data_IF_311262473708
#
_entry.id   IF_311262473708
#
_cell.length_a   1.000
_cell.length_b   1.000
_cell.length_c   1.000
_cell.angle_alpha   90.00
_cell.angle_beta   90.00
_cell.angle_gamma   90.00
#
_symmetry.space_group_name_H-M   'P 1'
#
loop_
_entity.id
_entity.type
_entity.pdbx_description
1 polymer ?
#
# COMPACT_ATOMS: atom_id res chain seq x y z
N UNK A 1 -12.63 -29.39 -8.95
CA UNK A 1 -11.96 -29.07 -7.80
C UNK A 1 -10.63 -28.14 -8.19
N UNK A 2 -10.09 -28.51 -9.33
CA UNK A 2 -8.51 -27.53 -9.52
C UNK A 2 -9.06 -25.92 -9.82
N UNK A 3 -9.84 -25.86 -10.65
CA UNK A 3 -10.36 -24.64 -11.04
C UNK A 3 -11.21 -23.73 -10.35
N UNK A 4 -11.38 -23.99 -8.44
CA UNK A 4 -11.98 -23.02 -7.59
C UNK A 4 -10.69 -22.80 -7.36
N UNK A 5 -9.68 -22.97 -6.97
CA UNK A 5 -8.14 -23.05 -6.40
C UNK A 5 -7.68 -21.23 -6.39
N UNK A 6 -8.03 -20.52 -5.53
CA UNK A 6 -7.61 -18.78 -6.39
C UNK A 6 -6.22 -18.10 -6.24
N UNK A 7 -5.29 -19.09 -6.73
CA UNK A 7 -4.00 -18.71 -6.71
C UNK A 7 -3.30 -17.64 -6.69
N UNK A 8 -3.88 -16.79 -7.59
CA UNK A 8 -3.41 -15.65 -8.09
C UNK A 8 -3.51 -14.78 -6.23
N UNK A 9 -4.49 -15.39 -5.41
CA UNK A 9 -4.98 -14.64 -3.85
C UNK A 9 -3.80 -15.10 -2.95
N UNK A 10 -3.66 -16.45 -3.62
CA UNK A 10 -2.85 -17.31 -2.70
C UNK A 10 -1.33 -16.41 -2.69
N UNK A 11 -0.93 -16.22 -3.73
CA UNK A 11 0.09 -15.61 -4.27
C UNK A 11 0.40 -14.38 -4.18
N UNK A 12 -0.45 -13.86 -3.92
CA UNK A 12 -0.55 -11.98 -3.78
C UNK A 12 -0.42 -12.17 -1.96
N UNK A 13 -1.11 -12.81 -1.51
CA UNK A 13 -0.88 -13.40 0.14
C UNK A 13 0.81 -13.59 0.58
N UNK A 14 0.87 -14.45 -0.03
CA UNK A 14 2.71 -14.85 0.48
C UNK A 14 3.25 -13.68 -0.20
N UNK A 15 3.44 -13.14 -1.22
CA UNK A 15 3.95 -11.96 -1.31
C UNK A 15 4.07 -10.69 -0.34
N UNK A 16 2.34 -10.38 -0.23
CA UNK A 16 2.71 -9.62 1.14
C UNK A 16 3.23 -9.61 2.30
N UNK A 17 2.77 -11.13 2.63
CA UNK A 17 3.53 -11.39 3.99
C UNK A 17 5.68 -11.47 4.06
N UNK A 18 6.07 -11.56 2.66
CA UNK A 18 7.07 -11.52 2.72
C UNK A 18 7.35 -9.94 2.50
N UNK A 19 6.58 -9.07 2.05
CA UNK A 19 6.85 -7.38 2.05
C UNK A 19 6.87 -7.02 3.94
N UNK A 20 6.16 -7.62 4.16
CA UNK A 20 5.37 -7.41 5.67
C UNK A 20 6.96 -7.69 6.32
N UNK A 21 7.57 -8.73 6.44
CA UNK A 21 8.68 -9.56 6.94
C UNK A 21 9.58 -8.60 7.10
N UNK A 22 10.36 -8.24 5.49
CA UNK A 22 11.19 -7.36 4.99
C UNK A 22 10.84 -5.89 5.62
N UNK A 23 10.00 -5.54 5.85
CA UNK A 23 9.43 -4.17 6.93
C UNK A 23 9.23 -4.26 8.20
N UNK A 24 9.08 -5.66 8.75
CA UNK A 24 9.85 -5.64 9.97
C UNK A 24 11.41 -5.95 10.28
N UNK A 25 11.70 -6.42 9.33
CA UNK A 25 13.20 -6.59 9.69
C UNK A 25 14.18 -5.13 10.24
N UNK A 26 13.40 -4.14 9.43
CA UNK A 26 13.93 -2.69 10.10
C UNK A 26 13.98 -2.63 11.26
N UNK A 27 13.21 -2.89 12.01
CA UNK A 27 13.52 -3.03 13.72
C UNK A 27 14.43 -3.56 14.32
N UNK A 28 14.93 -5.07 14.10
CA UNK A 28 15.75 -5.64 14.54
C UNK A 28 17.33 -5.70 13.85
N UNK A 29 17.01 -4.91 12.82
CA UNK A 29 18.67 -4.18 11.95
C UNK A 29 18.92 -3.46 12.39
N UNK A 30 20.17 -3.03 13.09
CA UNK A 30 20.86 -1.75 13.25
C UNK A 30 21.04 -0.95 12.22
N UNK A 31 20.22 -0.11 11.43
CA UNK A 31 20.23 -0.45 10.11
C UNK A 31 20.28 1.79 10.27
N UNK A 32 21.35 2.49 9.59
CA UNK A 32 21.25 3.73 9.51
C UNK A 32 19.67 4.73 9.72
N UNK A 33 19.29 5.69 9.44
CA UNK A 33 17.78 6.03 9.64
C UNK A 33 16.95 5.98 8.27
N UNK A 34 18.18 6.39 7.40
CA UNK A 34 18.09 6.40 6.14
C UNK A 34 17.50 5.25 5.22
N UNK A 35 18.45 4.00 5.29
CA UNK A 35 18.22 3.56 4.78
C UNK A 35 16.91 2.64 5.60
N UNK A 36 16.63 2.55 6.47
CA UNK A 36 15.43 1.55 7.07
C UNK A 36 14.21 2.50 6.70
N UNK A 37 14.16 3.84 6.54
CA UNK A 37 13.24 4.77 6.00
C UNK A 37 12.58 4.62 4.64
N UNK A 38 14.06 4.34 3.70
CA UNK A 38 13.71 3.62 2.41
C UNK A 38 13.17 2.84 2.22
N UNK A 39 13.51 1.90 2.73
CA UNK A 39 12.60 0.30 2.65
C UNK A 39 11.59 0.17 3.46
N UNK A 40 10.98 0.82 4.23
CA UNK A 40 9.70 0.96 5.04
C UNK A 40 8.73 2.06 3.72
N UNK A 41 9.30 3.21 3.63
CA UNK A 41 8.61 3.65 2.40
C UNK A 41 8.00 2.65 0.82
N UNK A 42 9.30 1.82 0.44
CA UNK A 42 9.37 1.14 -0.25
C UNK A 42 8.39 0.13 -0.30
N UNK A 43 8.55 -0.63 0.60
CA UNK A 43 7.51 -1.69 0.98
C UNK A 43 6.17 -1.36 1.03
N UNK A 44 5.74 0.32 1.95
CA UNK A 44 4.87 0.58 1.86
C UNK A 44 4.12 0.76 0.59
N UNK A 45 4.75 1.29 -0.12
CA UNK A 45 4.11 1.70 -1.75
C UNK A 45 3.83 -0.12 -2.62
N UNK A 46 4.61 -0.45 -2.52
CA UNK A 46 4.53 -1.75 -3.21
C UNK A 46 3.47 -2.56 -2.69
N UNK A 47 3.16 -2.60 -1.01
CA UNK A 47 2.14 -3.14 -0.53
C UNK A 47 0.59 -2.66 -1.12
N UNK A 48 0.66 -1.18 -0.79
CA UNK A 48 -0.83 -0.81 -1.87
C UNK A 48 -0.87 -0.88 -2.76
N UNK A 49 -0.03 -1.05 -4.01
CA UNK A 49 -0.10 -1.20 -5.02
C UNK A 49 -0.49 -3.28 -5.38
N UNK A 50 0.38 -3.63 -4.37
CA UNK A 50 -0.25 -5.05 -4.48
C UNK A 50 -1.48 -5.58 -3.92
N UNK A 51 -1.75 -4.84 -3.12
CA UNK A 51 -4.00 -4.49 -2.48
C UNK A 51 -4.36 -3.97 -3.65
N UNK A 52 -3.92 -2.60 -4.63
CA UNK A 52 -4.91 -2.40 -5.56
C UNK A 52 -5.30 -3.28 -6.71
N UNK A 53 -4.15 -3.81 -7.03
CA UNK A 53 -4.28 -4.77 -8.25
C UNK A 53 -4.68 -6.31 -7.92
N UNK A 54 -3.96 -6.79 -6.64
CA UNK A 54 -4.51 -8.18 -6.85
C UNK A 54 -5.52 -8.49 -5.74
N UNK A 55 -6.09 -7.52 -4.46
CA UNK A 55 -7.00 -8.14 -3.80
C UNK A 55 -8.33 -7.17 -4.67
N UNK A 56 -7.97 -6.09 -4.87
CA UNK A 56 -9.24 -5.40 -5.35
C UNK A 56 -9.89 -5.84 -6.87
N UNK A 57 -8.95 -6.39 -7.50
CA UNK A 57 -9.04 -7.13 -8.65
C UNK A 57 -9.22 -5.49 -9.68
N UNK A 58 -8.88 -4.28 -9.36
CA UNK A 58 -9.15 -3.19 -9.47
C UNK A 58 -8.99 -3.07 -11.57
N UNK A 59 -8.35 -3.76 -11.62
CA UNK A 59 -8.13 -4.22 -13.55
C UNK A 59 -8.79 -5.71 -14.41
N UNK A 60 -9.90 -6.23 -13.31
CA UNK A 60 -10.33 -7.18 -13.81
C UNK A 60 -12.20 -7.16 -14.52
N UNK A 61 -12.84 -6.46 -13.68
CA UNK A 61 -13.99 -5.99 -13.69
C UNK A 61 -14.60 -4.81 -15.07
N UNK A 62 -15.59 -4.72 -15.72
CA UNK A 62 -16.12 -3.66 -16.61
C UNK A 62 -15.79 -2.45 -16.54
N UNK A 63 -16.14 -1.98 -15.23
CA UNK A 63 -16.10 -0.49 -14.10
C UNK A 63 -14.61 0.00 -14.03
N UNK A 64 -13.79 -0.77 -14.12
CA UNK A 64 -11.96 -0.60 -13.89
C UNK A 64 -12.02 1.25 -13.82
N UNK A 65 -12.38 1.92 -15.09
CA UNK A 65 -12.11 3.20 -14.62
C UNK A 65 -12.80 4.02 -13.27
N UNK A 66 -14.53 3.28 -13.36
CA UNK A 66 -14.91 4.03 -11.87
C UNK A 66 -14.16 3.44 -10.70
N UNK A 67 -13.54 2.25 -10.68
CA UNK A 67 -12.68 2.08 -9.31
C UNK A 67 -11.26 3.20 -9.48
N UNK A 68 -10.70 2.94 -10.06
CA UNK A 68 -9.52 3.54 -10.15
C UNK A 68 -9.97 5.05 -9.86
N UNK A 69 -10.81 5.66 -10.76
CA UNK A 69 -11.49 7.28 -10.43
C UNK A 69 -11.80 7.25 -8.74
N UNK A 70 -12.39 6.04 -8.26
CA UNK A 70 -12.41 6.17 -6.63
C UNK A 70 -11.66 5.94 -5.55
N UNK A 71 -10.76 5.39 -6.01
CA UNK A 71 -9.60 5.17 -5.40
C UNK A 71 -9.03 6.43 -5.21
N UNK A 72 -8.61 6.89 -6.64
CA UNK A 72 -7.84 8.21 -6.64
C UNK A 72 -8.46 9.15 -6.21
N UNK A 73 -9.93 8.93 -6.35
CA UNK A 73 -10.13 10.76 -5.55
C UNK A 73 -10.36 10.19 -4.07
N UNK A 74 -10.14 9.17 -3.28
CA UNK A 74 -9.51 8.59 -1.69
C UNK A 74 -8.43 9.38 -1.55
N UNK A 75 -7.98 8.59 -2.46
CA UNK A 75 -6.37 9.33 -1.71
C UNK A 75 -6.04 10.83 -1.93
N UNK A 76 -6.78 11.43 -2.55
CA UNK A 76 -6.11 12.84 -2.88
C UNK A 76 -6.77 13.50 -1.33
N UNK A 77 -8.16 12.91 -0.96
CA UNK A 77 -9.00 13.26 0.44
C UNK A 77 -8.31 13.00 1.51
N UNK A 78 -7.73 11.87 1.31
CA UNK A 78 -6.52 11.32 2.63
C UNK A 78 -5.07 11.89 2.68
N UNK A 79 -5.09 12.54 1.35
CA UNK A 79 -3.38 13.77 1.49
C UNK A 79 -4.10 14.95 1.83
N UNK A 80 -4.64 15.71 1.21
CA UNK A 80 -5.27 16.81 1.50
C UNK A 80 -5.75 16.83 3.07
N UNK A 81 -6.37 15.68 3.64
CA UNK A 81 -6.62 15.64 5.55
C UNK A 81 -5.24 15.47 5.98
N UNK A 82 -4.30 14.62 6.06
CA UNK A 82 -3.33 14.64 6.41
C UNK A 82 -2.20 16.18 6.16
N UNK A 83 -2.39 16.68 5.15
CA UNK A 83 -1.26 17.45 4.77
C UNK A 83 -1.97 18.92 5.08
N UNK A 84 -3.15 18.91 5.35
CA UNK A 84 -4.17 20.01 5.62
C UNK A 84 -4.18 20.47 7.28
N UNK A 85 -4.35 19.50 8.04
CA UNK A 85 -4.61 19.24 9.43
C UNK A 85 -2.89 19.13 10.03
N UNK A 86 -1.69 18.62 9.27
CA UNK A 86 -0.26 19.11 9.58
C UNK A 86 -0.17 20.84 9.04
N UNK A 87 -0.32 21.05 8.07
CA UNK A 87 -0.30 22.24 7.78
C UNK A 87 -1.05 23.50 9.03
N UNK A 88 -2.16 23.01 9.35
CA UNK A 88 -2.83 23.70 10.20
C UNK A 88 -1.91 23.71 11.63
N UNK A 89 -1.81 22.72 12.11
CA UNK A 89 -0.84 22.76 13.60
C UNK A 89 0.41 23.37 13.54
N UNK A 90 1.20 23.54 12.44
CA UNK A 90 2.49 24.29 12.18
C UNK A 90 2.23 25.58 11.76
N UNK A 91 1.13 26.37 11.19
CA UNK A 91 1.11 26.98 10.95
C UNK A 91 0.86 28.38 12.32
N UNK A 92 0.49 27.87 12.94
CA UNK A 92 0.26 29.24 14.04
C UNK A 92 1.21 28.42 15.49
N UNK A 93 2.21 27.62 15.18
CA UNK A 93 3.24 27.28 16.05
C UNK A 93 4.06 27.83 16.24
#
# INVERSE_FOLDING_TARGET
MSQLFPMKQVLGFVFSLLLTTVALAVYFLDMSFAAGMTILLVTAFIQAGLQLVVFMHAGETKDKGAIYTNVFYGLIIALVTVFGTLLAMVWDM
#
